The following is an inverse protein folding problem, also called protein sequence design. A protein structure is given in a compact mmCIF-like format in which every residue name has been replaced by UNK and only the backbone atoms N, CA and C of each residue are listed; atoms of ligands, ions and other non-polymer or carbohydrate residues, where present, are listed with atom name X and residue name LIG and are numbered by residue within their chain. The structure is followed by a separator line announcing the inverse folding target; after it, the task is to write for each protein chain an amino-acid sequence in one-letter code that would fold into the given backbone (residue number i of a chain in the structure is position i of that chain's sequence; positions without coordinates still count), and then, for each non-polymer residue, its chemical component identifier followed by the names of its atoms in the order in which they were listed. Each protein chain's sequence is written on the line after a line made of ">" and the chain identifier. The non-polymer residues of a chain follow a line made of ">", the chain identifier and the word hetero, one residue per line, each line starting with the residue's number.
data_IF_693085097055
#
_entry.id   IF_693085097055
#
_cell.length_a   1.000
_cell.length_b   1.000
_cell.length_c   1.000
_cell.angle_alpha   90.00
_cell.angle_beta   90.00
_cell.angle_gamma   90.00
#
_symmetry.space_group_name_H-M   'P 1'
#
loop_
_entity.id
_entity.type
_entity.pdbx_description
1 polymer ?
#
# COMPACT_ATOMS: atom_id res chain seq x y z
N UNK A 1 -6.83 16.48 16.98
CA UNK A 1 -6.69 17.90 16.75
C UNK A 1 -8.02 17.99 16.13
N UNK A 2 -9.19 19.42 16.58
CA UNK A 2 -10.50 19.61 16.02
C UNK A 2 -10.39 20.63 15.11
N UNK A 3 -9.27 20.60 14.03
CA UNK A 3 -8.81 21.56 13.28
C UNK A 3 -9.78 21.90 12.05
N UNK A 4 -10.38 22.81 12.41
CA UNK A 4 -11.27 22.71 10.88
C UNK A 4 -10.88 23.61 10.26
N UNK A 5 -10.45 22.98 9.22
CA UNK A 5 -9.65 23.71 7.45
C UNK A 5 -10.24 24.86 6.88
N UNK A 6 -10.01 25.74 6.82
CA UNK A 6 -10.51 27.46 6.56
C UNK A 6 -10.83 26.83 4.95
N UNK A 7 -11.97 26.80 4.34
CA UNK A 7 -12.16 26.72 3.47
C UNK A 7 -12.03 27.91 2.23
N UNK A 8 -12.31 29.18 2.70
CA UNK A 8 -12.21 29.83 1.28
C UNK A 8 -10.63 30.53 1.07
N UNK A 9 -9.40 29.97 2.47
CA UNK A 9 -8.23 30.31 2.22
C UNK A 9 -7.84 29.04 1.11
N UNK A 10 -8.05 27.55 1.43
CA UNK A 10 -7.88 26.84 0.89
C UNK A 10 -7.60 27.11 -0.99
N UNK A 11 -9.11 27.48 -1.27
CA UNK A 11 -9.78 28.09 -2.51
C UNK A 11 -9.06 28.56 -2.75
N UNK A 12 -8.69 30.36 -2.03
CA UNK A 12 -7.68 31.33 -2.96
C UNK A 12 -6.53 30.57 -2.88
N UNK A 13 -5.66 29.95 -2.01
CA UNK A 13 -4.05 29.07 -2.60
C UNK A 13 -4.53 28.26 -4.04
N UNK A 14 -5.77 27.35 -4.28
CA UNK A 14 -5.66 26.71 -4.83
C UNK A 14 -5.70 27.31 -6.25
N UNK A 15 -6.55 28.62 -6.30
CA UNK A 15 -7.12 29.49 -6.99
C UNK A 15 -5.64 30.39 -7.74
N UNK A 16 -4.78 30.42 -6.98
CA UNK A 16 -3.65 31.45 -6.56
C UNK A 16 -2.50 30.26 -7.39
N UNK A 17 -2.93 29.07 -7.57
CA UNK A 17 -1.38 28.53 -8.43
C UNK A 17 -0.33 27.79 -7.47
N UNK A 18 -1.18 27.97 -5.84
CA UNK A 18 -0.36 26.76 -4.79
C UNK A 18 -0.75 25.48 -4.99
N UNK A 19 0.03 24.19 -4.84
CA UNK A 19 -0.32 23.35 -5.07
C UNK A 19 -0.35 22.78 -3.49
N UNK A 20 -0.65 21.44 -3.20
CA UNK A 20 -0.87 20.60 -2.13
C UNK A 20 -0.11 19.43 -2.80
N UNK A 21 0.89 19.22 -1.70
CA UNK A 21 1.76 17.99 -1.01
C UNK A 21 1.47 17.56 0.19
N UNK A 22 1.48 16.26 -0.34
CA UNK A 22 1.89 15.06 1.24
C UNK A 22 2.12 13.81 0.77
N UNK A 23 2.40 13.46 2.11
CA UNK A 23 3.62 12.55 1.98
C UNK A 23 2.79 11.45 2.80
N UNK A 24 2.68 10.46 1.85
CA UNK A 24 1.73 9.11 2.17
C UNK A 24 2.74 8.09 2.26
N UNK A 25 2.46 7.21 3.54
CA UNK A 25 3.34 5.55 3.42
C UNK A 25 3.74 4.98 2.35
N UNK A 26 4.45 4.53 2.00
CA UNK A 26 5.19 3.55 1.00
C UNK A 26 6.10 2.35 1.42
N UNK A 27 5.90 1.25 0.61
CA UNK A 27 6.87 0.19 0.87
C UNK A 27 8.31 1.05 0.61
N UNK A 28 9.19 0.26 1.75
CA UNK A 28 10.57 1.12 2.07
C UNK A 28 10.76 2.83 2.05
N UNK A 29 9.80 3.13 2.54
CA UNK A 29 9.52 4.74 3.04
C UNK A 29 7.86 5.52 2.96
N UNK A 30 8.03 6.64 2.10
CA UNK A 30 7.10 7.76 1.72
C UNK A 30 7.39 7.71 0.55
N UNK A 31 6.18 8.19 0.15
CA UNK A 31 6.20 9.03 -1.31
C UNK A 31 5.06 10.14 -1.08
N UNK A 32 5.86 11.38 -1.86
CA UNK A 32 4.36 12.54 -1.72
C UNK A 32 4.09 12.84 -2.84
N UNK A 33 2.33 12.79 -2.98
CA UNK A 33 1.51 13.48 -3.99
C UNK A 33 1.39 14.75 -3.66
N UNK A 34 0.54 15.13 -4.60
CA UNK A 34 -0.07 16.29 -5.28
C UNK A 34 -1.27 15.89 -5.34
N UNK A 35 -1.99 16.63 -4.38
CA UNK A 35 -3.42 16.27 -3.88
C UNK A 35 -4.03 17.75 -4.36
N UNK A 36 -5.66 17.38 -4.90
CA UNK A 36 -6.54 18.47 -5.31
C UNK A 36 -7.02 19.38 -3.74
N UNK A 37 -7.30 20.37 -3.56
CA UNK A 37 -7.82 21.38 -2.33
C UNK A 37 -8.71 21.06 -1.72
N UNK A 38 -9.85 20.28 -2.47
CA UNK A 38 -11.51 19.45 -1.84
C UNK A 38 -10.64 18.39 -1.22
N UNK A 39 -9.56 18.22 -1.52
CA UNK A 39 -9.73 16.38 -0.76
C UNK A 39 -8.37 16.85 0.08
N UNK A 40 -7.85 17.90 0.79
CA UNK A 40 -7.23 18.25 1.66
C UNK A 40 -8.10 17.47 3.34
N UNK A 41 -9.59 18.49 3.39
CA UNK A 41 -10.29 18.48 4.41
C UNK A 41 -10.32 16.57 5.26
N UNK A 42 -10.42 15.48 3.80
CA UNK A 42 -10.05 14.02 3.69
C UNK A 42 -9.10 13.31 4.09
N UNK A 43 -8.11 14.40 3.76
CA UNK A 43 -6.60 13.40 3.56
C UNK A 43 -6.68 14.14 5.65
N UNK A 44 -6.23 14.75 5.97
CA UNK A 44 -6.34 15.66 7.38
C UNK A 44 -7.07 15.01 8.44
N UNK A 45 -8.52 14.87 8.00
CA UNK A 45 -8.88 13.65 9.10
C UNK A 45 -8.85 12.13 8.63
N UNK A 46 -8.74 11.71 8.07
CA UNK A 46 -8.23 9.95 7.69
C UNK A 46 -6.89 10.26 6.39
N UNK A 47 -5.97 10.47 7.00
CA UNK A 47 -4.56 10.12 5.98
C UNK A 47 -4.99 8.55 5.74
N UNK A 48 -4.94 7.79 6.49
CA UNK A 48 -5.13 6.38 6.58
C UNK A 48 -5.93 5.80 5.29
N UNK A 49 -7.10 6.42 5.52
CA UNK A 49 -8.04 5.78 4.56
C UNK A 49 -8.24 6.28 3.48
N UNK A 50 -8.13 7.42 3.02
CA UNK A 50 -7.55 8.93 1.84
C UNK A 50 -6.33 8.05 1.18
N UNK A 51 -5.07 7.53 2.04
CA UNK A 51 -4.36 6.48 1.11
C UNK A 51 -4.87 5.52 0.79
N UNK A 52 -5.57 4.09 1.40
CA UNK A 52 -5.81 3.45 1.04
C UNK A 52 -7.00 3.59 -0.15
N UNK A 53 -8.11 4.73 -0.11
CA UNK A 53 -8.53 4.65 -1.51
C UNK A 53 -7.87 5.43 -2.38
N UNK A 54 -7.11 5.84 -2.72
CA UNK A 54 -6.26 6.48 -3.37
C UNK A 54 -5.26 5.49 -4.22
N UNK A 55 -5.00 4.30 -3.31
CA UNK A 55 -4.57 3.28 -4.23
C UNK A 55 -5.71 2.15 -4.58
N UNK A 56 -6.78 2.49 -4.50
CA UNK A 56 -7.86 1.53 -5.03
C UNK A 56 -7.61 0.31 -3.87
N UNK A 57 -7.26 0.71 -2.71
CA UNK A 57 -7.19 -0.49 -1.53
C UNK A 57 -8.31 -0.59 -0.34
N UNK A 58 -8.46 -1.48 -0.03
CA UNK A 58 -8.94 -1.26 1.38
C UNK A 58 -8.31 -0.75 2.42
N UNK A 59 -8.47 -0.62 3.75
CA UNK A 59 -7.47 -0.01 4.93
C UNK A 59 -6.64 -1.20 5.50
N UNK A 60 -7.37 -1.98 5.56
CA UNK A 60 -6.73 -3.50 5.63
C UNK A 60 -5.60 -4.21 4.72
N UNK A 61 -5.85 -3.81 3.85
CA UNK A 61 -4.93 -4.28 2.45
C UNK A 61 -4.00 -3.15 2.41
N UNK A 62 -4.08 -1.78 2.56
CA UNK A 62 -2.98 -0.91 2.43
C UNK A 62 -1.79 -1.26 3.69
N UNK A 63 -3.15 -1.57 4.94
CA UNK A 63 -1.92 -1.35 5.77
C UNK A 63 -0.80 -2.69 6.19
N UNK A 64 -1.33 -3.91 5.55
CA UNK A 64 -0.64 -5.01 5.54
C UNK A 64 -0.28 -5.18 4.37
N UNK A 65 -0.40 -4.45 3.31
CA UNK A 65 1.06 -4.34 2.11
C UNK A 65 1.89 -2.98 2.82
N UNK A 66 1.68 -2.15 3.55
CA UNK A 66 3.05 -1.35 4.10
C UNK A 66 3.94 -2.44 5.09
N UNK A 67 3.03 -2.82 6.63
CA UNK A 67 3.23 -4.10 7.07
C UNK A 67 4.33 -5.31 6.65
N UNK A 68 4.03 -5.55 5.89
CA UNK A 68 4.71 -6.45 5.02
C UNK A 68 5.96 -5.82 3.65
N UNK A 69 6.04 -4.76 3.61
CA UNK A 69 6.86 -3.38 2.90
C UNK A 69 6.99 -4.22 1.58
N UNK A 70 5.79 -4.31 1.83
CA UNK A 70 5.42 -5.10 -0.15
C UNK A 70 5.73 -6.73 -0.48
N UNK A 71 6.17 -7.58 0.94
CA UNK A 71 6.26 -9.24 0.64
C UNK A 71 4.50 -9.49 0.61
N UNK A 72 4.43 -9.96 -0.12
CA UNK A 72 3.16 -11.28 -0.52
C UNK A 72 3.38 -12.03 0.60
N UNK A 73 2.13 -12.46 1.50
CA UNK A 73 1.85 -13.71 2.42
C UNK A 73 1.48 -14.59 1.63
N UNK A 74 1.91 -16.31 2.29
CA UNK A 74 1.31 -16.97 1.89
C UNK A 74 -0.44 -17.45 2.53
N UNK A 75 -0.71 -17.81 1.89
CA UNK A 75 -2.80 -17.72 1.98
C UNK A 75 -3.20 -19.08 2.62
N UNK A 76 -2.12 -19.89 3.03
CA UNK A 76 -2.23 -21.34 3.91
C UNK A 76 -2.25 -20.85 5.19
N UNK A 77 -3.20 -22.12 5.57
CA UNK A 77 -3.61 -21.21 7.00
C UNK A 77 -2.54 -22.70 8.20
N UNK A 78 -2.27 -22.12 9.17
CA UNK A 78 -1.32 -22.84 9.79
C UNK A 78 -2.05 -23.87 10.88
N UNK A 79 -1.71 -25.00 11.58
CA UNK A 79 -2.63 -26.39 12.62
C UNK A 79 -3.04 -25.30 13.87
N UNK A 80 -2.64 -23.75 13.64
CA UNK A 80 -3.78 -23.06 15.05
C UNK A 80 -4.94 -22.40 14.21
N UNK A 81 -4.73 -22.65 12.81
CA UNK A 81 -5.88 -21.43 12.09
C UNK A 81 -5.68 -20.25 11.61
N UNK A 82 -4.56 -19.85 12.38
CA UNK A 82 -3.62 -18.52 12.05
C UNK A 82 -3.02 -18.64 10.39
N UNK A 83 -3.30 -17.41 9.86
CA UNK A 83 -2.65 -17.56 8.36
C UNK A 83 -0.87 -17.80 8.15
N UNK A 84 -0.42 -18.45 7.56
CA UNK A 84 0.65 -18.57 7.36
C UNK A 84 1.76 -17.19 6.95
N UNK A 85 2.84 -16.70 7.70
CA UNK A 85 3.26 -15.61 7.87
C UNK A 85 4.28 -15.60 6.65
N UNK A 86 5.12 -16.42 5.99
CA UNK A 86 6.20 -17.03 5.27
C UNK A 86 5.39 -16.19 3.99
N UNK A 87 6.17 -15.52 3.84
CA UNK A 87 6.40 -15.34 2.01
C UNK A 87 5.89 -16.08 1.16
N UNK A 88 5.65 -15.20 -0.45
CA UNK A 88 5.49 -15.91 -1.46
C UNK A 88 6.79 -15.65 -2.60
N UNK A 89 7.05 -16.60 -3.11
CA UNK A 89 8.31 -15.82 -3.78
C UNK A 89 8.71 -15.29 -4.62
N UNK A 90 9.94 -14.33 -4.96
CA UNK A 90 10.09 -13.34 -6.10
C UNK A 90 10.27 -12.04 -5.10
N UNK A 91 10.54 -12.21 -3.62
CA UNK A 91 10.76 -10.89 -2.98
C UNK A 91 9.90 -9.78 -2.64
N UNK A 92 10.35 -8.86 -1.97
CA UNK A 92 9.49 -7.65 -1.68
C UNK A 92 9.52 -6.46 -2.25
N UNK A 93 8.99 -5.10 -1.59
CA UNK A 93 8.89 -3.60 -1.99
C UNK A 93 7.81 -3.54 -3.29
N UNK A 94 7.32 -4.84 -3.32
CA UNK A 94 6.32 -4.68 -4.71
C UNK A 94 5.20 -3.48 -4.37
N UNK A 95 4.65 -2.69 -5.66
CA UNK A 95 3.32 -2.06 -5.50
C UNK A 95 2.51 -2.48 -5.37
N UNK A 96 1.51 -2.05 -4.77
CA UNK A 96 0.19 -2.41 -4.06
C UNK A 96 -0.58 -3.40 -5.17
N UNK A 97 -0.52 -3.31 -6.36
CA UNK A 97 -1.43 -3.91 -6.99
C UNK A 97 -1.00 -5.31 -7.40
N UNK A 98 0.35 -4.90 -7.58
CA UNK A 98 1.03 -6.48 -7.73
C UNK A 98 1.15 -7.50 -6.53
N UNK A 99 1.74 -6.60 -5.73
CA UNK A 99 1.16 -7.42 -3.88
C UNK A 99 0.05 -7.82 -4.10
N UNK A 100 -1.31 -7.25 -4.01
CA UNK A 100 -2.17 -7.88 -3.95
C UNK A 100 -2.61 -9.17 -4.93
N UNK A 101 -2.15 -8.53 -5.85
CA UNK A 101 -2.52 -10.45 -7.09
C UNK A 101 -1.80 -10.96 -6.30
N UNK A 102 -0.32 -11.53 -5.37
CA UNK A 102 0.29 -12.23 -5.20
C UNK A 102 -0.10 -13.04 -3.32
N UNK A 103 -0.68 -12.12 -2.69
CA UNK A 103 -1.12 -12.01 -1.40
C UNK A 103 -2.08 -12.98 -1.35
N UNK A 104 -1.32 -13.86 -0.70
CA UNK A 104 -2.45 -15.46 -0.43
C UNK A 104 -2.14 -16.58 -1.42
N UNK A 105 -1.33 -16.08 -2.08
CA UNK A 105 -0.77 -17.84 -2.90
C UNK A 105 0.37 -18.56 -1.86
N UNK A 106 0.70 -19.65 -2.41
CA UNK A 106 1.61 -20.34 -1.17
C UNK A 106 3.34 -19.74 -1.21
N UNK A 107 3.35 -20.46 0.11
CA UNK A 107 5.09 -20.43 0.02
C UNK A 107 5.93 -21.59 -0.09
N UNK A 108 6.76 -21.76 -0.32
CA UNK A 108 7.58 -23.07 -0.75
C UNK A 108 6.98 -24.39 -0.07
N UNK A 109 6.73 -24.09 1.71
CA UNK A 109 6.35 -24.94 2.57
C UNK A 109 4.98 -25.74 2.02
N UNK A 110 4.29 -24.74 1.72
CA UNK A 110 2.65 -25.08 1.16
C UNK A 110 2.58 -25.71 -0.66
N UNK A 111 3.94 -25.59 -0.94
CA UNK A 111 3.62 -26.07 -2.52
C UNK A 111 3.60 -24.98 -3.33
N UNK A 112 4.26 -23.53 -2.95
CA UNK A 112 4.53 -22.47 -3.57
C UNK A 112 5.65 -22.83 -4.44
N UNK A 113 6.80 -21.91 -5.27
CA UNK A 113 7.83 -21.37 -6.07
C UNK A 113 9.04 -21.37 -4.64
N UNK A 114 10.25 -22.08 -4.98
CA UNK A 114 11.17 -21.54 -4.71
C UNK A 114 11.62 -19.94 -4.96
N UNK A 115 12.36 -19.41 -4.14
CA UNK A 115 12.88 -18.52 -4.67
C UNK A 115 13.80 -18.05 -5.57
N UNK A 116 14.88 -19.19 -5.84
CA UNK A 116 15.08 -19.47 -7.23
C UNK A 116 14.58 -19.76 -8.36
N UNK A 117 12.93 -20.50 -8.39
CA UNK A 117 12.87 -20.50 -9.60
C UNK A 117 11.74 -19.30 -10.09
N UNK A 118 11.25 -18.37 -9.01
CA UNK A 118 10.60 -17.30 -9.56
C UNK A 118 11.53 -16.50 -9.52
N UNK A 119 12.80 -16.39 -9.58
CA UNK A 119 14.40 -15.33 -10.49
C UNK A 119 14.55 -16.02 -11.07
N UNK A 120 14.48 -17.25 -11.62
CA UNK A 120 14.84 -17.50 -13.14
C UNK A 120 14.01 -17.16 -14.17
N UNK A 121 12.35 -17.06 -13.90
CA UNK A 121 11.35 -16.68 -14.47
C UNK A 121 11.65 -15.00 -15.05
N UNK A 122 12.07 -13.89 -13.97
CA UNK A 122 12.57 -12.79 -13.97
C UNK A 122 13.20 -12.63 -14.66
N UNK A 123 14.05 -13.43 -14.90
CA UNK A 123 15.41 -13.27 -16.18
C UNK A 123 15.16 -13.42 -17.51
N UNK A 124 14.20 -14.64 -17.62
CA UNK A 124 14.03 -14.39 -19.39
C UNK A 124 12.75 -14.14 -19.59
N UNK A 125 12.38 -12.59 -19.01
CA UNK A 125 12.00 -11.74 -19.82
C UNK A 125 12.19 -10.61 -19.62
#
# INVERSE_FOLDING_TARGET
>A
MDAKLHKPTIELLSKSGVYFVVDLRWVGGSRSITIEARDLEKYVSDPVGFTAQHFGASVEDYLRWIETEGTPQCGALTKKGKRCTLSVAGGGQRDFKRWKELDGGYCQVHGGETSAEANEKRRSH
#
